data_IF_899830838812
#
_entry.id   IF_899830838812
#
_cell.length_a   1.000
_cell.length_b   1.000
_cell.length_c   1.000
_cell.angle_alpha   90.00
_cell.angle_beta   90.00
_cell.angle_gamma   90.00
#
_symmetry.space_group_name_H-M   'P 1'
#
loop_
_entity.id
_entity.type
_entity.pdbx_description
1 polymer ?
#
# COMPACT_ATOMS: atom_id res chain seq x y z
N UNK A 1 18.57 -23.39 9.42
CA UNK A 1 18.15 -23.31 7.81
C UNK A 1 18.94 -22.99 7.19
N UNK A 2 19.82 -23.24 6.40
CA UNK A 2 20.63 -22.21 5.23
C UNK A 2 19.76 -22.74 4.08
N UNK A 3 19.39 -21.07 3.51
CA UNK A 3 18.43 -20.91 2.77
C UNK A 3 18.85 -20.06 1.64
N UNK A 4 18.65 -19.96 0.30
CA UNK A 4 18.70 -19.02 -0.31
C UNK A 4 17.70 -17.37 0.10
N UNK A 5 18.43 -16.77 -0.01
CA UNK A 5 17.47 -15.01 0.34
C UNK A 5 17.48 -14.13 -0.69
N UNK A 6 15.82 -14.05 -1.46
CA UNK A 6 15.78 -12.98 -2.97
C UNK A 6 15.46 -11.58 -2.17
N UNK A 7 16.58 -10.71 -2.27
CA UNK A 7 16.85 -9.11 -2.34
C UNK A 7 16.08 -8.51 -3.48
N UNK A 8 14.57 -7.88 -3.24
CA UNK A 8 13.77 -7.52 -3.83
C UNK A 8 13.59 -5.91 -4.07
N UNK A 9 14.04 -5.18 -4.99
CA UNK A 9 14.29 -4.01 -5.04
C UNK A 9 13.61 -3.40 -6.36
N UNK A 10 12.71 -2.91 -5.68
CA UNK A 10 11.52 -1.85 -6.93
C UNK A 10 12.27 -0.64 -7.10
N UNK A 11 12.06 0.28 -8.13
CA UNK A 11 12.80 0.94 -8.42
C UNK A 11 11.96 1.80 -10.06
N UNK A 12 12.54 3.22 -9.69
CA UNK A 12 11.82 4.05 -10.65
C UNK A 12 12.20 5.64 -10.91
N UNK A 13 13.09 5.52 -12.00
CA UNK A 13 13.49 6.78 -12.28
C UNK A 13 14.90 6.94 -11.01
N UNK A 14 15.38 5.90 -10.93
CA UNK A 14 16.81 6.07 -10.00
C UNK A 14 17.68 5.45 -9.87
N UNK A 15 18.32 5.71 -11.67
CA UNK A 15 19.37 5.02 -12.37
C UNK A 15 20.91 4.92 -11.77
N UNK A 16 20.90 6.82 -10.71
CA UNK A 16 21.87 6.89 -10.20
C UNK A 16 22.14 6.27 -8.88
N UNK A 17 21.17 5.10 -8.04
CA UNK A 17 21.47 4.60 -6.68
C UNK A 17 21.73 3.48 -7.27
N UNK A 18 21.19 2.67 -8.51
CA UNK A 18 21.59 1.40 -8.78
C UNK A 18 23.06 0.77 -8.30
N UNK A 19 24.15 1.54 -9.31
CA UNK A 19 25.41 0.71 -9.04
C UNK A 19 25.59 0.55 -7.51
N UNK A 20 25.67 1.80 -6.40
CA UNK A 20 25.48 2.13 -5.17
C UNK A 20 25.03 0.46 -4.40
N UNK A 21 23.64 0.72 -4.21
CA UNK A 21 22.65 0.42 -3.68
C UNK A 21 23.04 -1.68 -3.97
N UNK A 22 23.86 -1.75 -5.30
CA UNK A 22 23.78 -3.17 -5.65
C UNK A 22 25.69 -3.47 -5.30
N UNK A 23 26.56 -2.67 -5.03
CA UNK A 23 28.03 -2.80 -4.47
C UNK A 23 27.47 -2.73 -2.49
N UNK A 24 26.64 -2.12 -2.54
CA UNK A 24 26.60 -2.02 -0.74
C UNK A 24 26.16 -3.22 -0.58
N UNK A 25 24.79 -3.88 -0.71
CA UNK A 25 24.49 -4.88 -0.56
C UNK A 25 24.48 -6.32 -1.17
N UNK A 26 26.35 -6.10 -2.15
CA UNK A 26 26.74 -7.13 -2.19
C UNK A 26 27.94 -7.73 -1.21
N UNK A 27 28.61 -6.56 -0.85
CA UNK A 27 29.71 -6.41 0.23
C UNK A 27 28.74 -7.43 1.34
N UNK A 28 27.98 -6.78 1.92
CA UNK A 28 27.21 -6.93 3.18
C UNK A 28 27.30 -8.75 3.33
N UNK A 29 26.17 -8.99 2.38
CA UNK A 29 25.84 -10.87 1.69
C UNK A 29 27.07 -11.61 1.45
N UNK A 30 27.70 -10.66 1.66
CA UNK A 30 29.28 -11.32 1.24
C UNK A 30 30.05 -11.91 2.63
N UNK A 31 29.92 -10.72 3.07
CA UNK A 31 30.72 -10.50 4.19
C UNK A 31 30.25 -11.32 5.70
N UNK A 32 28.90 -11.34 5.81
CA UNK A 32 27.73 -12.62 6.80
C UNK A 32 27.41 -14.04 5.53
N UNK A 33 28.32 -13.97 4.79
CA UNK A 33 28.24 -15.84 3.81
C UNK A 33 26.58 -15.98 4.13
N UNK A 34 25.49 -14.82 4.00
CA UNK A 34 24.59 -15.43 3.33
C UNK A 34 24.31 -15.94 1.93
N UNK A 35 23.74 -16.77 1.89
CA UNK A 35 23.55 -17.11 0.13
C UNK A 35 22.54 -16.48 -0.73
N UNK A 36 22.25 -15.47 -1.52
CA UNK A 36 21.48 -14.33 -2.02
C UNK A 36 21.10 -14.13 -3.43
N UNK A 37 20.40 -13.95 -4.23
CA UNK A 37 20.00 -13.46 -5.16
C UNK A 37 19.37 -12.13 -5.49
N UNK A 38 20.12 -10.70 -5.68
CA UNK A 38 19.10 -9.33 -5.28
C UNK A 38 18.40 -8.96 -7.55
N UNK A 39 17.62 -8.98 -7.37
CA UNK A 39 16.27 -8.83 -7.99
C UNK A 39 15.98 -7.43 -8.32
N UNK A 40 16.55 -6.55 -8.75
CA UNK A 40 16.20 -5.05 -9.58
C UNK A 40 14.89 -5.25 -10.15
N UNK A 41 13.35 -5.10 -9.67
CA UNK A 41 12.26 -4.53 -10.54
C UNK A 41 12.48 -2.92 -11.25
N UNK A 42 13.05 -2.94 -12.38
CA UNK A 42 12.41 -1.93 -12.85
C UNK A 42 11.35 -1.25 -14.14
N UNK A 43 10.05 -0.45 -12.95
CA UNK A 43 8.84 -0.26 -13.35
C UNK A 43 8.70 0.73 -14.73
N UNK A 44 9.11 0.71 -15.34
CA UNK A 44 9.23 1.09 -16.60
C UNK A 44 9.71 2.49 -16.64
N UNK A 45 11.29 2.82 -16.39
CA UNK A 45 11.61 4.34 -16.13
C UNK A 45 11.98 5.03 -17.39
N UNK A 46 12.16 6.01 -17.50
CA UNK A 46 12.33 6.73 -18.56
C UNK A 46 13.84 7.05 -18.71
N UNK A 47 14.75 7.13 -17.89
CA UNK A 47 15.95 7.43 -17.45
C UNK A 47 16.77 5.94 -18.20
N UNK A 48 18.09 6.04 -17.86
CA UNK A 48 19.08 4.90 -18.18
C UNK A 48 19.44 3.70 -16.98
N UNK A 49 18.17 3.58 -15.97
CA UNK A 49 18.26 2.83 -14.95
C UNK A 49 18.35 1.11 -15.38
N UNK A 50 17.79 1.12 -17.09
CA UNK A 50 17.90 -0.33 -17.12
C UNK A 50 19.28 -0.53 -17.88
N UNK A 51 19.80 0.12 -18.45
CA UNK A 51 21.30 0.04 -18.63
C UNK A 51 22.33 -0.28 -17.76
N UNK A 52 21.80 0.40 -16.24
CA UNK A 52 22.42 0.00 -15.24
C UNK A 52 22.58 -1.07 -14.66
N UNK A 53 21.07 -1.47 -14.33
CA UNK A 53 20.93 -2.78 -14.05
C UNK A 53 21.54 -4.16 -15.11
N UNK A 54 21.30 -4.26 -16.27
CA UNK A 54 22.01 -4.87 -17.35
C UNK A 54 23.80 -4.43 -16.65
N UNK A 55 24.31 -3.73 -16.43
CA UNK A 55 25.75 -3.19 -16.02
C UNK A 55 26.42 -4.11 -15.14
N UNK A 56 24.97 -4.43 -13.80
CA UNK A 56 25.57 -4.69 -12.43
C UNK A 56 25.30 -6.22 -12.40
N UNK A 57 24.32 -6.91 -13.47
CA UNK A 57 24.43 -8.37 -13.62
C UNK A 57 25.08 -8.48 -14.58
N UNK A 58 26.17 -8.38 -15.61
CA UNK A 58 27.06 -8.70 -16.04
C UNK A 58 28.32 -8.68 -14.72
N UNK A 59 28.74 -7.10 -13.37
CA UNK A 59 29.30 -7.44 -13.29
C UNK A 59 29.07 -8.52 -12.05
N UNK A 60 28.12 -8.49 -10.99
CA UNK A 60 27.64 -9.67 -10.38
C UNK A 60 27.07 -10.77 -10.42
N UNK A 61 27.58 -11.96 -10.86
CA UNK A 61 26.36 -13.05 -11.04
C UNK A 61 25.39 -13.38 -10.23
N UNK A 62 24.74 -12.41 -8.89
CA UNK A 62 23.79 -13.10 -8.03
C UNK A 62 23.03 -12.01 -8.32
N UNK A 63 23.58 -10.67 -9.26
CA UNK A 63 22.43 -9.57 -9.56
C UNK A 63 21.65 -9.92 -11.15
N UNK A 64 20.15 -9.48 -10.92
CA UNK A 64 19.38 -9.93 -12.07
C UNK A 64 18.12 -8.90 -12.15
N UNK A 65 17.61 -9.11 -13.32
CA UNK A 65 16.94 -7.50 -13.50
C UNK A 65 15.68 -7.49 -13.96
N UNK A 66 14.47 -6.93 -13.87
CA UNK A 66 13.05 -7.31 -14.60
C UNK A 66 12.79 -5.67 -15.25
N UNK A 67 12.60 -5.40 -15.71
CA UNK A 67 12.30 -4.02 -16.53
C UNK A 67 11.10 -4.34 -16.67
N UNK A 68 9.76 -3.65 -16.75
CA UNK A 68 8.08 -3.34 -17.20
C UNK A 68 8.59 -2.36 -18.44
N UNK A 69 7.16 -2.91 -19.11
CA UNK A 69 6.59 -2.05 -20.61
C UNK A 69 6.26 -0.56 -20.82
N UNK A 70 5.96 -0.55 -19.51
CA UNK A 70 5.75 1.17 -18.74
C UNK A 70 5.49 0.87 -17.04
N UNK A 71 5.38 2.48 -16.55
CA UNK A 71 5.05 2.10 -14.81
C UNK A 71 3.42 1.74 -14.72
N UNK A 72 4.10 0.76 -14.04
CA UNK A 72 2.61 -0.13 -13.70
C UNK A 72 2.67 0.22 -11.74
N UNK A 73 3.61 1.07 -11.43
CA UNK A 73 3.58 0.84 -9.49
C UNK A 73 4.12 0.57 -8.54
N UNK A 74 4.67 0.61 -7.34
CA UNK A 74 5.60 0.26 -6.50
C UNK A 74 5.25 -1.01 -6.36
N UNK A 75 3.89 -0.94 -6.30
CA UNK A 75 2.98 -2.58 -5.86
C UNK A 75 2.89 -3.56 -6.65
N UNK A 76 3.09 -3.60 -7.87
CA UNK A 76 3.16 -4.14 -9.20
C UNK A 76 4.76 -4.54 -9.07
N UNK A 77 5.72 -3.94 -9.09
CA UNK A 77 7.22 -4.36 -9.23
C UNK A 77 7.26 -5.37 -7.96
N UNK A 78 6.99 -5.10 -6.16
CA UNK A 78 7.12 -5.66 -5.54
C UNK A 78 6.31 -6.99 -5.69
N UNK A 79 5.06 -6.93 -6.30
CA UNK A 79 4.43 -8.32 -7.19
C UNK A 79 5.26 -9.26 -8.02
N UNK A 80 5.92 -8.53 -8.55
CA UNK A 80 6.86 -9.20 -9.66
C UNK A 80 8.21 -9.75 -9.28
N UNK A 81 9.01 -8.45 -8.52
CA UNK A 81 9.89 -9.17 -7.59
C UNK A 81 9.83 -10.76 -6.64
N UNK A 82 8.37 -10.63 -6.30
CA UNK A 82 8.00 -11.57 -5.55
C UNK A 82 7.38 -13.03 -6.32
N UNK A 83 7.12 -12.57 -7.64
CA UNK A 83 7.26 -13.78 -8.36
C UNK A 83 8.18 -14.12 -9.45
N UNK A 84 9.69 -13.57 -9.41
CA UNK A 84 10.53 -13.83 -10.03
C UNK A 84 11.99 -14.43 -9.03
N UNK A 85 11.41 -13.93 -7.82
CA UNK A 85 12.37 -14.37 -6.69
C UNK A 85 12.57 -15.81 -6.36
N UNK A 86 13.79 -16.69 -6.76
CA UNK A 86 14.25 -17.97 -6.54
C UNK A 86 14.63 -18.57 -5.13
N UNK A 87 14.81 -17.32 -3.80
CA UNK A 87 14.84 -17.69 -2.87
C UNK A 87 13.54 -18.76 -1.80
N UNK A 88 14.33 -18.89 -0.96
CA UNK A 88 13.75 -19.49 -0.22
C UNK A 88 12.66 -18.93 1.11
N UNK A 89 13.49 -17.40 1.36
CA UNK A 89 12.51 -16.62 1.20
C UNK A 89 13.28 -15.04 0.58
N UNK A 90 12.62 -13.87 1.00
CA UNK A 90 12.55 -12.86 0.05
C UNK A 90 12.46 -11.62 1.39
N UNK A 91 13.28 -10.54 1.31
CA UNK A 91 13.27 -9.16 1.67
C UNK A 91 13.00 -8.15 0.47
N UNK A 92 11.87 -7.21 0.76
CA UNK A 92 12.05 -5.89 -0.08
C UNK A 92 12.02 -4.78 0.57
N UNK A 93 13.10 -4.15 -0.28
CA UNK A 93 13.54 -3.08 0.52
C UNK A 93 13.62 -1.57 -0.78
N UNK A 94 13.96 -0.17 -0.58
CA UNK A 94 13.85 0.29 -1.19
C UNK A 94 15.33 0.93 -1.74
N UNK A 95 15.71 1.13 -2.83
CA UNK A 95 16.63 1.34 -3.76
C UNK A 95 17.66 2.95 -3.32
N UNK A 96 17.22 3.36 -2.74
CA UNK A 96 17.53 4.88 -1.69
C UNK A 96 18.44 4.65 -0.56
N UNK A 97 18.60 2.97 0.04
CA UNK A 97 19.27 2.81 1.05
C UNK A 97 18.43 3.20 2.35
N UNK A 98 17.67 4.03 2.41
CA UNK A 98 17.18 4.20 4.04
C UNK A 98 16.65 3.28 4.41
N UNK A 99 16.33 2.40 3.92
CA UNK A 99 16.24 0.73 4.51
C UNK A 99 17.91 0.48 5.17
N UNK A 100 18.28 0.09 6.25
CA UNK A 100 19.84 -0.10 6.07
C UNK A 100 20.06 -1.22 6.21
N UNK A 101 20.70 -2.43 4.65
CA UNK A 101 20.58 -3.56 4.28
C UNK A 101 21.43 -4.81 5.57
N UNK A 102 22.26 -3.68 6.51
CA UNK A 102 22.89 -4.49 7.59
C UNK A 102 21.64 -5.08 8.23
N UNK A 103 20.54 -4.70 8.47
CA UNK A 103 19.23 -5.34 8.91
C UNK A 103 18.76 -6.46 8.37
N UNK A 104 18.76 -6.34 6.84
CA UNK A 104 19.05 -7.94 6.48
C UNK A 104 19.53 -8.82 7.06
N UNK A 105 20.65 -8.81 7.69
CA UNK A 105 21.38 -9.71 8.01
C UNK A 105 20.57 -10.18 9.57
N UNK A 106 20.05 -9.65 10.35
CA UNK A 106 19.46 -9.83 11.44
C UNK A 106 17.53 -10.52 11.18
N UNK A 107 17.13 -9.29 9.90
CA UNK A 107 16.17 -10.37 9.61
C UNK A 107 16.02 -12.08 9.03
N UNK A 108 17.20 -12.29 8.13
CA UNK A 108 17.55 -13.46 7.97
C UNK A 108 17.82 -14.62 9.30
N UNK A 109 18.49 -14.02 10.36
CA UNK A 109 19.05 -14.93 11.63
C UNK A 109 17.31 -15.11 12.34
N UNK A 110 16.73 -14.30 12.20
CA UNK A 110 15.22 -14.33 12.86
C UNK A 110 14.44 -15.57 12.02
N UNK A 111 14.43 -14.98 10.63
CA UNK A 111 14.05 -16.50 9.49
C UNK A 111 14.48 -17.60 10.51
N UNK A 112 15.77 -17.84 9.93
CA UNK A 112 16.51 -19.31 10.24
C UNK A 112 16.28 -20.05 11.78
N UNK A 113 15.41 -18.93 12.77
CA UNK A 113 14.76 -19.20 13.99
C UNK A 113 13.35 -19.14 13.92
N UNK A 114 12.34 -19.48 12.76
CA UNK A 114 11.19 -19.71 12.46
C UNK A 114 10.37 -19.04 12.51
N UNK A 115 10.71 -17.54 12.18
CA UNK A 115 9.76 -16.59 11.76
C UNK A 115 9.79 -16.40 10.43
N UNK A 116 8.18 -16.25 10.39
CA UNK A 116 8.16 -16.49 8.76
C UNK A 116 7.87 -15.54 8.08
N UNK A 117 7.47 -14.20 9.18
CA UNK A 117 7.18 -12.63 8.05
C UNK A 117 8.26 -11.71 9.69
N UNK A 118 9.25 -11.24 8.91
CA UNK A 118 9.87 -10.13 10.34
C UNK A 118 9.79 -9.34 9.31
N UNK A 119 9.23 -7.57 10.38
CA UNK A 119 8.72 -6.35 9.64
C UNK A 119 9.89 -5.56 10.49
N UNK A 120 10.83 -4.93 9.73
CA UNK A 120 11.34 -3.62 10.23
C UNK A 120 10.47 -2.62 10.52
N UNK A 121 10.42 -1.98 12.06
CA UNK A 121 9.45 -0.76 12.27
C UNK A 121 10.98 0.32 12.26
N UNK A 122 9.95 1.51 12.08
CA UNK A 122 10.66 2.75 12.05
C UNK A 122 10.76 3.19 13.64
N UNK A 123 11.96 3.39 14.36
CA UNK A 123 12.42 3.76 15.64
C UNK A 123 11.43 5.32 15.89
N UNK A 124 12.13 5.87 14.88
CA UNK A 124 11.43 7.70 14.93
C UNK A 124 11.11 8.25 13.82
N UNK A 125 10.31 9.18 13.57
CA UNK A 125 9.78 9.79 12.24
C UNK A 125 10.19 10.99 12.05
N UNK A 126 11.32 11.03 12.77
CA UNK A 126 12.06 12.46 12.93
C UNK A 126 10.96 13.73 13.18
N UNK A 127 11.58 14.74 12.65
CA UNK A 127 11.39 16.18 13.40
C UNK A 127 9.70 16.89 12.51
N UNK A 128 8.90 16.01 12.03
CA UNK A 128 7.72 16.46 11.50
C UNK A 128 7.34 17.70 12.41
N UNK A 129 6.59 18.50 11.61
CA UNK A 129 6.12 19.36 12.45
C UNK A 129 4.62 19.17 12.88
N UNK A 130 4.33 19.11 14.36
CA UNK A 130 3.07 18.98 15.28
C UNK A 130 2.29 18.54 14.46
N UNK A 131 1.68 19.54 13.18
CA UNK A 131 0.12 18.99 13.02
C UNK A 131 0.42 17.97 11.69
N UNK A 132 1.06 18.20 11.06
CA UNK A 132 1.67 17.18 10.25
C UNK A 132 1.56 15.62 10.65
N UNK A 133 2.56 14.99 11.89
CA UNK A 133 2.43 13.88 12.87
C UNK A 133 0.97 14.31 13.51
N UNK A 134 0.08 14.76 13.64
CA UNK A 134 -1.05 14.87 14.56
C UNK A 134 -2.28 14.15 13.25
N UNK A 135 -2.25 14.78 12.14
CA UNK A 135 -2.67 14.57 10.99
C UNK A 135 -2.98 13.10 10.71
N UNK A 136 -1.33 12.44 9.67
CA UNK A 136 -0.93 11.12 9.65
C UNK A 136 -1.39 10.46 11.34
N UNK A 137 -0.99 10.66 12.29
CA UNK A 137 -1.49 9.23 13.30
C UNK A 137 -3.08 9.05 13.61
N UNK A 138 -3.94 10.56 13.56
CA UNK A 138 -5.34 10.40 13.26
C UNK A 138 -5.00 9.37 11.98
N UNK A 139 -5.20 9.57 10.56
CA UNK A 139 -5.60 8.88 9.55
C UNK A 139 -4.97 7.15 9.90
N UNK A 140 -3.63 7.13 10.17
CA UNK A 140 -3.06 5.85 10.22
C UNK A 140 -3.78 5.20 11.72
N UNK A 141 -4.41 5.63 12.45
CA UNK A 141 -5.89 5.33 13.57
C UNK A 141 -6.83 4.75 12.75
N UNK A 142 -7.17 5.94 12.58
CA UNK A 142 -8.22 5.16 11.56
C UNK A 142 -8.46 3.87 10.72
N UNK A 143 -7.54 4.27 9.20
CA UNK A 143 -7.33 3.26 8.90
C UNK A 143 -7.11 2.26 9.60
N UNK A 144 -6.06 1.83 10.94
CA UNK A 144 -6.16 0.40 11.57
C UNK A 144 -7.37 0.14 12.04
N UNK A 145 -8.01 1.14 12.63
CA UNK A 145 -9.21 0.61 13.05
C UNK A 145 -10.83 0.28 11.76
N UNK A 146 -10.57 0.64 10.73
CA UNK A 146 -11.34 0.02 9.87
C UNK A 146 -10.63 -1.02 9.18
N UNK A 147 -9.75 -1.26 9.20
CA UNK A 147 -8.97 -2.69 8.74
C UNK A 147 -8.63 -3.30 8.84
N UNK A 148 -8.35 -3.43 10.69
CA UNK A 148 -7.62 -4.32 11.48
C UNK A 148 -6.42 -4.67 11.68
N UNK A 149 -6.13 -4.08 11.04
CA UNK A 149 -4.72 -4.32 10.46
C UNK A 149 -3.67 -2.83 11.13
N UNK A 150 -2.32 -3.20 12.04
CA UNK A 150 -1.97 -2.01 12.60
C UNK A 150 -1.22 -1.70 11.53
N UNK A 151 -1.17 0.19 10.95
CA UNK A 151 -0.75 0.62 9.64
C UNK A 151 0.12 1.54 10.30
N UNK A 152 0.29 1.67 11.58
CA UNK A 152 0.97 2.92 12.05
C UNK A 152 2.68 2.97 12.08
N UNK A 153 3.03 1.67 12.33
CA UNK A 153 4.80 1.85 11.98
C UNK A 153 4.91 0.58 10.77
N UNK A 154 3.91 0.07 9.94
CA UNK A 154 4.23 -0.52 8.45
C UNK A 154 4.91 0.18 7.76
N UNK A 155 6.32 -1.00 7.58
CA UNK A 155 6.90 -0.84 6.29
C UNK A 155 7.08 -1.46 5.10
N UNK A 156 7.95 -0.96 3.74
CA UNK A 156 7.73 -2.22 3.40
C UNK A 156 9.03 -2.48 3.44
N UNK A 157 9.91 -2.48 4.34
CA UNK A 157 10.84 -3.25 4.54
C UNK A 157 10.35 -4.78 5.56
N UNK A 158 10.37 -5.67 4.95
CA UNK A 158 9.98 -6.68 5.17
C UNK A 158 10.87 -8.17 4.58
N UNK A 159 11.26 -9.03 5.22
CA UNK A 159 11.47 -10.35 4.99
C UNK A 159 9.93 -11.63 5.48
N UNK A 160 10.04 -12.36 4.16
CA UNK A 160 9.19 -13.48 3.73
C UNK A 160 9.84 -14.53 3.52
N UNK A 161 8.93 -15.17 4.29
CA UNK A 161 9.13 -16.99 3.84
C UNK A 161 8.67 -17.16 2.72
N UNK A 162 9.22 -18.42 1.84
CA UNK A 162 8.03 -18.77 0.84
C UNK A 162 7.25 -18.43 0.75
N UNK A 163 6.63 -19.57 1.75
CA UNK A 163 5.13 -19.64 2.24
C UNK A 163 4.31 -18.69 2.16
N UNK A 164 4.41 -17.45 2.96
CA UNK A 164 4.20 -16.45 2.89
C UNK A 164 3.95 -15.94 1.70
N UNK A 165 5.80 -15.49 0.72
CA UNK A 165 4.87 -15.51 -0.46
C UNK A 165 4.32 -15.74 -1.76
N UNK A 166 4.25 -17.51 -1.30
CA UNK A 166 3.42 -18.02 -1.97
C UNK A 166 1.70 -17.23 -1.87
N UNK A 167 1.40 -17.25 -0.91
CA UNK A 167 -0.16 -17.21 -0.41
C UNK A 167 -0.24 -15.54 -1.35
N UNK A 168 0.80 -15.15 -0.60
CA UNK A 168 0.68 -13.41 -1.35
C UNK A 168 0.36 -13.51 -3.21
N UNK A 169 1.07 -14.37 -3.38
CA UNK A 169 1.26 -14.19 -4.62
C UNK A 169 -0.17 -15.39 -5.45
N UNK A 170 -1.00 -15.61 -4.40
CA UNK A 170 -1.95 -16.18 -4.78
C UNK A 170 -3.40 -15.02 -4.87
N UNK A 171 -2.86 -14.55 -4.05
CA UNK A 171 -4.31 -13.43 -3.79
C UNK A 171 -4.54 -13.00 -5.22
N UNK A 172 -6.15 -12.88 -6.23
CA UNK A 172 -5.80 -12.50 -6.92
C UNK A 172 -6.58 -10.51 -7.04
N UNK A 173 -6.23 -10.36 -5.69
CA UNK A 173 -6.51 -8.69 -5.37
C UNK A 173 -5.65 -8.06 -6.25
N UNK A 174 -6.23 -7.02 -7.77
CA UNK A 174 -5.38 -5.98 -8.51
C UNK A 174 -5.32 -4.90 -7.12
N UNK A 175 -5.60 -4.49 -6.40
CA UNK A 175 -5.25 -3.69 -5.67
C UNK A 175 -4.19 -4.04 -4.23
N UNK A 176 -3.10 -4.67 -4.71
CA UNK A 176 -2.55 -5.65 -3.60
C UNK A 176 -1.58 -4.65 -2.73
N UNK A 177 -1.86 -4.14 -1.18
CA UNK A 177 -1.67 -3.51 -0.53
C UNK A 177 0.06 -3.78 0.36
N UNK A 178 1.06 -4.56 -0.14
CA UNK A 178 2.02 -5.08 0.37
C UNK A 178 2.07 -5.33 1.91
N UNK A 179 2.21 -3.70 2.88
CA UNK A 179 2.33 -3.09 3.87
C UNK A 179 0.97 -4.24 3.98
N UNK A 180 -0.23 -3.96 3.77
CA UNK A 180 -1.31 -4.82 4.80
C UNK A 180 -1.57 -6.06 4.47
N UNK A 181 -1.44 -6.52 3.26
CA UNK A 181 -1.59 -7.95 3.10
C UNK A 181 -0.38 -8.82 3.69
N UNK A 182 0.33 -8.67 3.66
CA UNK A 182 1.38 -9.49 4.65
C UNK A 182 1.32 -9.26 5.76
N UNK A 183 0.58 -8.15 6.72
CA UNK A 183 0.16 -8.74 8.02
C UNK A 183 -1.20 -9.06 8.21
N UNK A 184 -2.37 -9.19 7.47
CA UNK A 184 -3.28 -9.82 7.29
C UNK A 184 -3.34 -11.31 7.27
N UNK A 185 -2.38 -11.94 6.20
CA UNK A 185 -2.15 -13.30 6.06
C UNK A 185 -1.84 -14.05 7.66
N UNK A 186 -2.08 -13.65 8.72
CA UNK A 186 -1.60 -13.76 10.34
C UNK A 186 -0.44 -14.78 10.19
N UNK A 187 0.60 -14.91 9.26
CA UNK A 187 1.91 -15.92 9.80
C UNK A 187 2.82 -15.64 11.00
N UNK A 188 3.32 -16.16 11.59
CA UNK A 188 4.70 -16.25 12.65
C UNK A 188 5.19 -14.87 12.20
N UNK A 189 4.86 -13.76 12.96
CA UNK A 189 5.46 -12.72 12.72
C UNK A 189 6.41 -11.81 14.45
N UNK A 190 7.50 -11.63 13.85
CA UNK A 190 8.45 -10.39 14.55
C UNK A 190 8.58 -9.13 13.77
N UNK A 191 9.25 -8.37 14.57
CA UNK A 191 9.27 -6.75 14.34
C UNK A 191 10.63 -6.42 15.10
N UNK A 192 11.87 -5.89 14.13
CA UNK A 192 12.89 -5.04 14.52
C UNK A 192 13.09 -3.64 14.01
N UNK A 193 13.47 -3.23 15.04
CA UNK A 193 13.49 -1.84 14.76
C UNK A 193 14.47 -0.78 13.90
N UNK A 194 14.40 -0.04 13.56
CA UNK A 194 15.85 0.59 12.66
C UNK A 194 15.06 1.90 12.31
N UNK A 195 16.56 2.87 12.30
CA UNK A 195 16.49 4.00 12.04
C UNK A 195 16.56 4.44 10.46
N UNK A 196 16.45 5.52 10.00
CA UNK A 196 15.52 5.71 8.55
C UNK A 196 17.63 6.11 8.17
N UNK A 197 17.83 6.31 7.61
CA UNK A 197 18.97 6.57 7.13
C UNK A 197 18.67 8.02 6.44
N UNK A 198 19.73 8.90 6.21
CA UNK A 198 20.11 10.02 5.13
C UNK A 198 19.41 9.76 4.03
N UNK A 199 18.89 10.04 2.69
CA UNK A 199 18.87 9.88 1.55
C UNK A 199 20.15 10.30 1.13
N UNK A 200 20.74 9.15 0.10
CA UNK A 200 21.60 9.75 -0.72
C UNK A 200 21.47 10.90 -1.79
N UNK A 201 19.94 10.60 -2.41
CA UNK A 201 19.44 11.13 -3.56
C UNK A 201 18.31 11.17 -3.65
N UNK A 202 17.58 12.57 -3.98
CA UNK A 202 15.82 12.97 -4.58
C UNK A 202 15.12 13.27 -3.52
N UNK A 203 13.76 14.00 -4.05
CA UNK A 203 13.34 14.45 -3.04
C UNK A 203 11.82 13.84 -3.15
N UNK A 204 11.34 13.92 -1.83
CA UNK A 204 9.67 13.48 -1.58
C UNK A 204 8.89 13.63 -2.71
N UNK A 205 8.31 12.91 -3.63
CA UNK A 205 7.85 12.92 -4.82
C UNK A 205 6.07 12.96 -4.91
N UNK A 206 5.75 12.49 -3.27
CA UNK A 206 4.57 13.07 -2.75
C UNK A 206 3.81 14.17 -2.57
N UNK A 207 2.59 14.19 -3.73
CA UNK A 207 1.74 15.21 -3.17
C UNK A 207 0.68 15.19 -2.66
N UNK A 208 -0.22 16.04 -1.90
CA UNK A 208 -1.05 16.52 -0.80
C UNK A 208 -2.60 15.32 -1.37
N UNK A 209 -2.79 15.69 -2.80
CA UNK A 209 -3.51 14.77 -3.93
C UNK A 209 -3.24 13.14 -3.84
N UNK A 210 -1.94 13.49 -4.09
CA UNK A 210 -1.81 11.58 -4.57
C UNK A 210 -1.95 10.94 -2.60
N UNK A 211 -1.74 11.42 -1.80
CA UNK A 211 -1.87 11.11 -0.65
C UNK A 211 -3.29 10.67 -0.21
N UNK A 212 -4.29 11.99 -0.53
CA UNK A 212 -5.78 11.75 0.22
C UNK A 212 -6.23 10.38 -1.04
N UNK A 213 -5.92 10.69 -2.25
CA UNK A 213 -6.61 9.40 -3.58
C UNK A 213 -5.59 7.99 -3.05
N UNK A 214 -4.51 7.76 -2.19
CA UNK A 214 -4.11 6.69 -1.58
C UNK A 214 -4.96 6.21 -0.52
N UNK A 215 -4.80 7.11 0.72
CA UNK A 215 -5.72 6.75 1.49
C UNK A 215 -7.21 6.55 1.43
N UNK A 216 -7.95 7.18 0.23
CA UNK A 216 -9.47 6.28 -0.11
C UNK A 216 -9.48 5.37 -0.82
N UNK A 217 -8.56 4.95 -1.57
CA UNK A 217 -8.25 3.49 -2.15
C UNK A 217 -7.82 1.92 -1.45
N UNK A 218 -6.98 2.73 -0.34
CA UNK A 218 -6.64 1.70 0.80
C UNK A 218 -7.82 1.34 1.89
N UNK A 219 -8.66 2.59 2.19
CA UNK A 219 -10.13 2.27 2.91
C UNK A 219 -11.17 1.75 2.05
N UNK A 220 -11.14 1.97 0.92
CA UNK A 220 -12.24 0.94 0.52
C UNK A 220 -11.60 -0.28 -0.37
N UNK A 221 -10.55 -0.66 -0.27
CA UNK A 221 -9.84 -1.83 -0.46
C UNK A 221 -9.62 -2.79 0.56
N UNK A 222 -9.54 -2.58 2.01
CA UNK A 222 -10.04 -3.24 2.94
C UNK A 222 -10.50 -3.07 3.80
N UNK A 223 -12.17 -1.70 3.67
CA UNK A 223 -13.38 -1.84 4.66
C UNK A 223 -14.07 -1.18 3.71
N UNK A 224 -15.63 -2.00 4.09
CA UNK A 224 -16.76 -1.60 3.81
C UNK A 224 -17.72 0.10 4.45
N UNK A 225 -16.67 0.06 5.43
CA UNK A 225 -17.08 1.56 6.33
C UNK A 225 -18.15 2.51 5.39
N UNK A 226 -17.19 3.11 3.94
CA UNK A 226 -17.77 3.87 3.49
C UNK A 226 -19.46 3.81 2.83
N UNK A 227 -19.22 2.64 2.73
CA UNK A 227 -21.16 1.41 2.23
C UNK A 227 -21.81 1.88 3.14
N UNK A 228 -21.39 1.63 4.64
CA UNK A 228 -22.50 1.58 5.67
C UNK A 228 -22.47 3.11 5.90
N UNK A 229 -21.97 3.80 5.52
CA UNK A 229 -22.14 5.24 6.22
C UNK A 229 -23.30 5.22 4.99
N UNK A 230 -23.56 5.09 4.02
CA UNK A 230 -24.99 5.01 3.00
C UNK A 230 -26.03 4.68 3.41
N UNK A 231 -25.75 3.90 4.71
CA UNK A 231 -27.48 3.12 5.36
C UNK A 231 -27.35 3.83 6.23
N UNK A 232 -26.48 4.49 6.98
CA UNK A 232 -26.57 5.66 8.58
C UNK A 232 -27.35 6.44 7.93
N UNK A 233 -27.26 6.80 6.62
CA UNK A 233 -27.65 8.34 6.22
C UNK A 233 -29.15 8.31 5.55
N UNK A 234 -29.30 7.13 5.27
CA UNK A 234 -30.97 6.33 4.34
C UNK A 234 -31.69 6.48 5.46
N UNK A 235 -31.32 5.96 7.63
CA UNK A 235 -31.70 5.64 8.00
C UNK A 235 -32.33 7.08 8.74
N UNK A 236 -31.21 7.85 8.66
CA UNK A 236 -31.61 9.25 9.28
C UNK A 236 -32.11 9.78 8.88
N UNK A 237 -32.27 10.10 7.28
CA UNK A 237 -33.19 10.47 6.22
C UNK A 237 -34.54 10.53 6.47
N UNK A 238 -34.86 9.09 6.83
CA UNK A 238 -36.04 8.37 7.13
C UNK A 238 -36.70 8.77 8.40
N UNK A 239 -35.92 8.79 9.86
CA UNK A 239 -36.25 9.69 10.61
C UNK A 239 -36.81 10.95 10.55
N UNK A 240 -35.87 11.70 9.99
CA UNK A 240 -36.42 12.98 9.53
C UNK A 240 -37.40 13.11 8.39
N UNK A 241 -37.30 12.33 7.89
CA UNK A 241 -39.06 12.43 6.75
C UNK A 241 -40.25 12.03 7.91
N UNK A 242 -39.99 11.23 8.74
CA UNK A 242 -41.25 10.37 10.09
C UNK A 242 -41.64 11.71 10.06
N UNK A 243 -40.70 12.21 11.13
CA UNK A 243 -40.55 13.50 12.25
C UNK A 243 -41.18 14.90 11.64
N UNK A 244 -41.05 15.14 10.17
CA UNK A 244 -41.58 16.16 9.43
C UNK A 244 -42.84 15.80 8.79
N UNK A 245 -43.07 14.74 8.66
CA UNK A 245 -44.09 13.70 7.95
C UNK A 245 -45.62 14.41 9.36
N UNK A 246 -45.37 13.35 10.48
CA UNK A 246 -46.65 13.57 11.84
C UNK A 246 -46.61 15.04 11.90
N UNK A 247 -45.42 16.14 12.05
CA UNK A 247 -45.67 17.44 12.42
C UNK A 247 -46.26 17.94 11.37
N UNK A 248 -46.32 18.20 10.16
CA UNK A 248 -47.15 18.44 8.69
C UNK A 248 -48.29 17.96 9.05
N UNK A 249 -49.49 16.66 9.35
CA UNK A 249 -49.89 15.98 9.64
C UNK A 249 -51.09 16.87 10.63
N UNK A 250 -50.18 17.16 11.68
CA UNK A 250 -50.65 17.46 13.51
C UNK A 250 -51.13 18.84 12.70
N UNK A 251 -50.41 19.73 11.80
CA UNK A 251 -50.23 21.14 11.41
C UNK A 251 -51.57 21.06 10.62
N UNK A 252 -52.00 20.31 9.39
CA UNK A 252 -53.32 20.00 8.97
C UNK A 252 -54.27 19.60 9.74
N UNK A 253 -54.51 18.78 10.75
CA UNK A 253 -55.38 18.85 11.70
C UNK A 253 -56.36 19.83 12.25
N UNK A 254 -54.78 20.45 12.61
CA UNK A 254 -54.77 22.29 13.71
C UNK A 254 -55.53 23.49 12.37
N UNK A 255 -55.43 23.34 11.45
CA UNK A 255 -56.06 24.39 10.43
C UNK A 255 -55.06 25.30 10.64
N UNK A 256 -53.72 24.81 10.72
CA UNK A 256 -52.28 25.96 11.24
C UNK A 256 -51.43 25.73 9.97
N UNK A 257 -51.65 24.48 8.82
CA UNK A 257 -50.41 24.33 7.84
C UNK A 257 -50.49 25.87 7.30
N UNK A 258 -49.12 26.00 7.38
CA UNK A 258 -48.60 27.30 6.74
C UNK A 258 -47.90 26.69 5.10
N UNK A 259 -48.40 27.83 4.14
CA UNK A 259 -47.96 27.60 2.37
C UNK A 259 -46.39 27.31 2.48
N UNK A 260 -45.68 25.56 2.59
CA UNK A 260 -44.55 25.32 2.87
C UNK A 260 -43.94 24.70 1.50
N UNK A 261 -43.99 25.96 0.08
CA UNK A 261 -43.55 25.46 -0.57
C UNK A 261 -42.07 25.65 -0.83
N UNK A 262 -41.29 26.84 0.06
CA UNK A 262 -40.13 26.93 0.57
C UNK A 262 -39.10 25.84 1.19
N UNK A 263 -40.21 25.30 2.06
CA UNK A 263 -39.58 24.37 3.03
C UNK A 263 -39.77 23.02 1.98
N UNK A 264 -40.10 22.62 1.43
CA UNK A 264 -40.73 21.42 0.49
C UNK A 264 -39.93 21.27 -0.64
N UNK A 265 -39.08 22.92 -1.39
CA UNK A 265 -38.04 22.96 -1.49
C UNK A 265 -36.42 22.17 -1.42
N UNK A 266 -36.76 23.04 0.08
CA UNK A 266 -35.38 22.86 0.37
C UNK A 266 -35.17 21.34 0.93
N UNK A 267 -36.14 20.71 1.56
CA UNK A 267 -36.38 19.21 1.91
C UNK A 267 -35.56 18.11 0.73
N UNK A 268 -36.80 19.04 -0.14
CA UNK A 268 -35.79 18.15 -1.61
C UNK A 268 -34.28 18.19 -2.20
N UNK A 269 -34.42 19.58 -2.21
CA UNK A 269 -32.62 19.63 -2.45
C UNK A 269 -31.87 18.87 -1.33
N UNK A 270 -31.77 18.73 -0.38
CA UNK A 270 -31.45 18.51 0.69
C UNK A 270 -31.11 16.73 0.78
N UNK A 271 -32.21 15.79 0.31
CA UNK A 271 -32.57 14.70 0.14
C UNK A 271 -32.19 14.64 -1.20
N UNK A 272 -31.77 14.96 -2.14
CA UNK A 272 -31.56 14.45 -3.72
C UNK A 272 -30.05 14.81 -3.51
N UNK A 273 -29.59 16.14 -2.75
CA UNK A 273 -28.15 15.86 -2.66
C UNK A 273 -27.38 14.62 -1.92
N UNK A 274 -28.04 14.00 -0.79
CA UNK A 274 -27.45 12.95 -0.14
C UNK A 274 -27.83 11.55 -0.98
N UNK A 275 -29.12 11.57 -1.49
CA UNK A 275 -28.89 10.64 -2.62
C UNK A 275 -27.69 10.38 -3.71
N UNK A 276 -27.37 11.69 -4.44
CA UNK A 276 -26.21 11.71 -5.02
C UNK A 276 -24.80 11.50 -4.66
N UNK A 277 -24.79 11.88 -3.26
CA UNK A 277 -23.61 11.60 -2.42
C UNK A 277 -23.31 9.81 -2.26
N UNK A 278 -24.37 9.40 -2.23
CA UNK A 278 -25.06 7.83 -1.62
C UNK A 278 -24.49 7.29 -2.89
N UNK A 279 -25.19 7.38 -4.24
CA UNK A 279 -24.63 6.83 -5.78
C UNK A 279 -23.20 7.37 -6.02
N UNK A 280 -22.93 8.31 -5.73
CA UNK A 280 -21.21 8.33 -5.98
C UNK A 280 -20.47 7.16 -5.35
N UNK A 281 -20.63 6.76 -4.10
CA UNK A 281 -20.32 6.26 -2.93
C UNK A 281 -20.12 4.91 -3.98
N UNK A 282 -21.45 4.41 -4.23
CA UNK A 282 -22.06 3.25 -4.39
C UNK A 282 -21.02 3.10 -6.19
N UNK A 283 -21.60 4.04 -6.61
CA UNK A 283 -20.39 4.14 -7.97
C UNK A 283 -18.95 3.66 -8.17
N UNK A 284 -18.86 4.17 -7.00
CA UNK A 284 -16.93 4.12 -7.00
C UNK A 284 -16.94 2.30 -6.80
N UNK A 285 -17.69 1.33 -5.60
CA UNK A 285 -17.15 0.67 -5.87
C UNK A 285 -17.60 -0.37 -6.51
N UNK A 286 -18.49 0.04 -7.44
CA UNK A 286 -18.81 -0.58 -8.36
C UNK A 286 -17.70 -0.94 -9.46
N UNK A 287 -16.87 0.90 -10.09
CA UNK A 287 -15.99 1.01 -10.66
C UNK A 287 -14.76 -0.14 -10.20
N UNK A 288 -14.51 0.05 -8.81
CA UNK A 288 -13.51 -1.17 -7.92
C UNK A 288 -13.55 -2.39 -9.15
N UNK A 289 -14.84 -3.27 -8.27
CA UNK A 289 -15.63 -4.48 -8.91
C UNK A 289 -15.29 -4.70 -10.42
N UNK A 290 -15.44 -3.86 -10.96
CA UNK A 290 -15.28 -3.93 -12.22
C UNK A 290 -14.18 -3.75 -13.20
N UNK A 291 -13.01 -2.97 -12.50
CA UNK A 291 -11.52 -3.12 -12.68
C UNK A 291 -11.02 -4.49 -12.22
N UNK A 292 -11.45 -5.21 -10.95
CA UNK A 292 -11.29 -6.90 -10.81
C UNK A 292 -11.42 -7.68 -11.71
N UNK A 293 -12.86 -7.36 -12.17
CA UNK A 293 -13.51 -8.61 -13.25
C UNK A 293 -12.62 -8.53 -14.77
N UNK A 294 -11.75 -7.66 -15.06
CA UNK A 294 -11.63 -7.59 -16.16
C UNK A 294 -10.29 -8.21 -16.12
N UNK A 295 -9.58 -8.43 -14.99
CA UNK A 295 -8.82 -9.39 -14.92
C UNK A 295 -7.15 -9.20 -15.87
N UNK A 296 -6.65 -8.10 -15.98
CA UNK A 296 -5.47 -7.72 -16.88
C UNK A 296 -4.44 -7.43 -15.77
N UNK A 297 -3.22 -8.05 -16.05
CA UNK A 297 -2.61 -8.04 -15.52
C UNK A 297 -1.65 -7.15 -14.73
N UNK A 298 -1.38 -7.50 -13.25
CA UNK A 298 -0.82 -6.65 -12.35
C UNK A 298 0.50 -5.77 -13.21
N UNK A 299 1.09 -6.53 -14.04
CA UNK A 299 2.47 -5.98 -14.86
C UNK A 299 2.65 -6.73 -15.97
N UNK A 300 3.46 -5.91 -17.02
CA UNK A 300 4.02 -6.55 -18.12
C UNK A 300 5.20 -6.19 -18.15
N UNK A 301 6.20 -7.43 -18.14
CA UNK A 301 7.68 -7.68 -18.37
C UNK A 301 7.74 -7.11 -20.10
N UNK A 302 8.87 -7.05 -20.51
CA UNK A 302 8.82 -6.72 -21.71
C UNK A 302 10.69 -6.60 -21.82
N UNK A 303 11.80 -6.93 -20.69
CA UNK A 303 13.08 -7.58 -20.89
C UNK A 303 13.28 -8.49 -18.98
N UNK A 304 14.20 -8.84 -19.57
CA UNK A 304 14.77 -9.75 -18.38
C UNK A 304 16.36 -9.81 -18.41
N UNK A 305 17.19 -9.47 -17.52
CA UNK A 305 18.88 -10.31 -17.23
C UNK A 305 18.94 -10.46 -16.09
#
# INVERSE_FOLDING_TARGET
MEGLLSIIIPSYNEGLLIDNTANVVVDIMTEHKIPYEILFVDDGSKDDIWNRIQAASKKHEHVRGVHFSRNFGKESAITAGLTYAKGDCCVVMDCDLQHPPIKIVEMYKLWQEGYEVVEAVKEDRGEESGIHRFMANTFYKIISKLTNIDMMNASDFKLLDRKVMLVLLNMKEKNSFFRALSSWVGFKTTQIPFRVAEREAGESKWSTKSLIKYAILNITSFSSAPMQIVTICGFIMLLISVIFGINSIVQYVNGTALGGFTTVILLQLFSSSIIMICLGIIGYYIAQIYDEIKGRPKFIVSEEC
#
